data_IF_397470587687
#
_entry.id   IF_397470587687
#
_cell.length_a   1.000
_cell.length_b   1.000
_cell.length_c   1.000
_cell.angle_alpha   90.00
_cell.angle_beta   90.00
_cell.angle_gamma   90.00
#
_symmetry.space_group_name_H-M   'P 1'
#
loop_
_entity.id
_entity.type
_entity.pdbx_description
1 polymer ?
#
# COMPACT_ATOMS: atom_id res chain seq x y z
N UNK A 1 -21.44 -16.66 -10.96
CA UNK A 1 -20.04 -17.54 -10.91
C UNK A 1 -19.18 -17.15 -9.87
N UNK A 2 -18.37 -18.09 -9.19
CA UNK A 2 -18.08 -18.10 -7.96
C UNK A 2 -16.54 -17.74 -8.13
N UNK A 3 -15.86 -17.01 -7.64
CA UNK A 3 -14.66 -16.73 -7.97
C UNK A 3 -13.88 -17.56 -6.93
N UNK A 4 -12.91 -18.48 -7.69
CA UNK A 4 -12.65 -19.09 -6.38
C UNK A 4 -11.06 -18.53 -5.71
N UNK A 5 -10.72 -19.15 -4.47
CA UNK A 5 -9.73 -18.25 -3.40
C UNK A 5 -8.65 -16.78 -4.24
N UNK A 6 -9.38 -16.21 -4.79
CA UNK A 6 -8.36 -15.22 -5.48
C UNK A 6 -8.49 -13.80 -4.46
N UNK A 7 -7.66 -13.35 -3.91
CA UNK A 7 -8.21 -11.86 -2.91
C UNK A 7 -8.27 -10.71 -3.95
N UNK A 8 -9.08 -10.25 -2.99
CA UNK A 8 -9.85 -8.91 -3.93
C UNK A 8 -8.39 -7.69 -4.03
N UNK A 9 -7.26 -7.40 -3.27
CA UNK A 9 -6.18 -6.94 -3.66
C UNK A 9 -5.62 -7.50 -4.87
N UNK A 10 -5.57 -8.66 -5.50
CA UNK A 10 -4.82 -9.36 -6.80
C UNK A 10 -5.90 -8.91 -8.15
N UNK A 11 -6.99 -8.65 -7.34
CA UNK A 11 -8.22 -8.87 -9.11
C UNK A 11 -7.90 -7.20 -9.38
N UNK A 12 -8.03 -6.54 -7.92
CA UNK A 12 -7.64 -5.05 -8.59
C UNK A 12 -6.22 -4.64 -8.00
N UNK A 13 -5.20 -4.46 -8.67
CA UNK A 13 -4.04 -3.90 -7.99
C UNK A 13 -3.66 -2.88 -6.88
N UNK A 14 -4.04 -3.47 -6.18
CA UNK A 14 -3.68 -2.78 -4.62
C UNK A 14 -2.62 -1.47 -4.80
N UNK A 15 -1.69 -1.54 -5.97
CA UNK A 15 -0.48 -0.93 -5.15
C UNK A 15 -1.03 0.78 -6.47
N UNK A 16 -2.12 0.36 -7.43
CA UNK A 16 -2.67 1.29 -7.68
C UNK A 16 -3.72 2.35 -6.91
N UNK A 17 -4.01 1.32 -5.95
CA UNK A 17 -4.66 2.41 -5.02
C UNK A 17 -3.95 2.87 -4.10
N UNK A 18 -2.97 2.24 -3.45
CA UNK A 18 -1.81 3.15 -2.97
C UNK A 18 -1.66 4.27 -3.20
N UNK A 19 -1.57 4.03 -4.40
CA UNK A 19 -0.78 5.99 -5.25
C UNK A 19 -1.78 6.70 -5.61
N UNK A 20 -3.49 6.00 -5.33
CA UNK A 20 -4.22 6.88 -5.53
C UNK A 20 -4.29 8.01 -3.70
N UNK A 21 -3.90 6.83 -3.35
CA UNK A 21 -4.18 7.17 -1.36
C UNK A 21 -2.70 8.84 -1.71
N UNK A 22 -1.95 8.09 -1.69
CA UNK A 22 -0.95 9.43 -1.60
C UNK A 22 -1.39 10.35 -2.42
N UNK A 23 -1.60 10.36 -3.83
CA UNK A 23 -1.85 11.68 -4.38
C UNK A 23 -3.36 12.42 -3.59
N UNK A 24 -3.94 11.67 -3.24
CA UNK A 24 -5.24 12.46 -2.36
C UNK A 24 -4.54 12.92 -1.19
N UNK A 25 -4.31 12.55 -1.03
CA UNK A 25 -3.95 12.51 0.84
C UNK A 25 -2.43 13.20 1.43
N UNK A 26 -1.82 12.88 0.40
CA UNK A 26 -0.12 13.07 0.48
C UNK A 26 0.35 12.14 1.32
N UNK A 27 1.65 12.47 2.10
CA UNK A 27 2.53 11.49 2.64
C UNK A 27 1.48 11.02 4.01
N UNK A 28 2.11 9.58 4.00
CA UNK A 28 1.60 9.75 5.31
C UNK A 28 2.16 8.28 5.62
N UNK A 29 2.59 7.76 7.29
CA UNK A 29 2.80 7.34 7.83
C UNK A 29 1.89 5.46 6.83
N UNK A 30 3.48 4.56 7.29
CA UNK A 30 2.74 3.07 6.79
C UNK A 30 1.66 2.44 7.73
N UNK A 31 1.07 3.35 8.66
CA UNK A 31 0.47 2.18 9.76
C UNK A 31 -1.03 2.71 8.82
N UNK A 32 -1.14 4.23 9.18
CA UNK A 32 -2.20 4.68 8.36
C UNK A 32 -2.60 4.16 7.19
N UNK A 33 -1.65 4.25 6.22
CA UNK A 33 -1.52 3.72 4.71
C UNK A 33 -2.04 2.40 4.74
N UNK A 34 -1.97 1.63 5.76
CA UNK A 34 -1.77 0.13 5.51
C UNK A 34 -3.78 0.12 6.28
N UNK A 35 -3.81 1.14 7.32
CA UNK A 35 -5.36 1.15 7.62
C UNK A 35 -6.28 1.53 6.29
N UNK A 36 -6.13 2.52 5.75
CA UNK A 36 -6.32 2.97 4.64
C UNK A 36 -6.75 1.52 3.56
N UNK A 37 -6.11 0.80 2.79
CA UNK A 37 -5.92 -0.09 2.31
C UNK A 37 -6.66 -1.48 3.37
N UNK A 38 -6.85 -1.84 4.07
CA UNK A 38 -7.50 -2.81 4.89
C UNK A 38 -9.30 -1.99 4.84
N UNK A 39 -9.33 -0.89 4.63
CA UNK A 39 -10.86 -0.80 4.61
C UNK A 39 -11.25 -1.46 3.17
N UNK A 40 -10.01 -1.37 2.15
CA UNK A 40 -11.01 -1.52 0.67
C UNK A 40 -10.51 -3.16 0.97
N UNK A 41 -9.46 -3.45 1.01
CA UNK A 41 -8.92 -4.77 0.65
C UNK A 41 -9.15 -5.71 2.38
N UNK A 42 -10.24 -6.02 2.97
CA UNK A 42 -10.10 -6.55 4.51
C UNK A 42 -9.07 -7.73 4.72
N UNK A 43 -8.88 -8.39 2.91
CA UNK A 43 -8.16 -9.47 3.22
C UNK A 43 -6.68 -9.23 2.43
N UNK A 44 -6.34 -8.36 2.93
CA UNK A 44 -5.15 -7.95 2.94
C UNK A 44 -4.06 -8.17 4.47
N UNK A 45 -3.18 -8.65 4.18
CA UNK A 45 -2.11 -9.31 5.45
C UNK A 45 -0.52 -7.91 5.13
N UNK A 46 -0.37 -7.86 5.84
CA UNK A 46 0.82 -7.00 6.50
C UNK A 46 2.15 -7.22 5.60
N UNK A 47 2.09 -8.43 5.76
CA UNK A 47 3.34 -8.87 4.34
C UNK A 47 3.08 -8.60 2.97
N UNK A 48 1.66 -8.82 2.74
CA UNK A 48 1.26 -8.38 1.21
C UNK A 48 1.41 -6.97 1.25
N UNK A 49 1.26 -6.63 2.15
CA UNK A 49 1.49 -4.77 1.97
C UNK A 49 3.01 -4.03 1.75
N UNK A 50 3.83 -4.95 2.50
CA UNK A 50 4.90 -4.81 2.40
C UNK A 50 5.54 -5.08 1.19
N UNK A 51 5.14 -6.10 0.80
CA UNK A 51 5.74 -6.44 -0.34
C UNK A 51 5.14 -5.18 -1.96
N UNK A 52 3.72 -5.17 -1.47
CA UNK A 52 3.06 -3.62 -2.52
C UNK A 52 4.36 -2.38 -2.44
N UNK A 53 4.61 -2.11 -1.25
CA UNK A 53 5.53 -1.34 -1.19
C UNK A 53 7.11 -1.39 -1.72
N UNK A 54 6.95 -2.37 -1.41
CA UNK A 54 8.75 -2.78 -2.09
C UNK A 54 8.74 -2.64 -3.23
N UNK A 55 7.93 -3.26 -4.28
CA UNK A 55 7.55 -2.74 -5.37
C UNK A 55 7.41 -1.80 -6.04
N UNK A 56 6.64 -1.13 -5.17
CA UNK A 56 6.39 0.47 -5.36
C UNK A 56 7.60 1.14 -5.55
N UNK A 57 8.20 0.73 -4.65
CA UNK A 57 9.44 1.59 -4.13
C UNK A 57 10.46 1.23 -5.31
N UNK A 58 10.86 -0.14 -5.51
CA UNK A 58 11.87 -0.66 -6.74
C UNK A 58 11.81 -0.15 -8.10
N UNK A 59 9.90 0.18 -8.18
CA UNK A 59 9.40 0.80 -9.47
C UNK A 59 9.99 2.67 -9.78
N UNK A 60 10.41 2.70 -8.26
CA UNK A 60 10.25 4.35 -8.24
C UNK A 60 9.00 5.27 -8.45
N UNK A 61 8.49 4.53 -7.42
CA UNK A 61 6.77 5.24 -7.42
C UNK A 61 6.69 5.92 -6.11
N UNK A 62 7.49 5.46 -5.08
CA UNK A 62 7.20 6.19 -3.93
C UNK A 62 8.55 6.18 -3.10
N UNK A 63 8.93 6.87 -1.94
CA UNK A 63 10.26 6.36 -1.40
C UNK A 63 9.59 6.25 -0.22
N UNK A 64 10.15 4.98 0.65
CA UNK A 64 9.89 4.99 1.77
C UNK A 64 11.24 6.11 3.06
N UNK A 65 11.06 6.48 4.23
CA UNK A 65 11.77 7.33 5.12
C UNK A 65 11.71 6.32 6.27
N UNK A 66 12.35 5.81 6.70
CA UNK A 66 12.41 5.66 7.99
C UNK A 66 12.11 6.37 9.10
N UNK A 67 11.29 6.39 9.78
CA UNK A 67 10.68 7.04 11.08
C UNK A 67 11.58 6.56 12.51
N UNK A 68 11.02 7.45 13.68
CA UNK A 68 11.43 6.45 14.66
C UNK A 68 10.81 5.41 15.20
N UNK A 69 10.66 4.42 15.94
CA UNK A 69 9.66 3.53 16.11
C UNK A 69 9.64 1.95 15.43
N UNK A 70 10.65 1.83 14.17
CA UNK A 70 10.45 1.07 13.27
C UNK A 70 9.01 1.56 12.33
N UNK A 71 8.71 2.94 12.22
CA UNK A 71 7.72 3.04 11.62
C UNK A 71 8.47 4.10 10.03
N UNK A 72 7.68 4.08 9.15
CA UNK A 72 8.35 4.54 7.60
C UNK A 72 7.02 5.66 7.47
N UNK A 73 7.49 6.06 6.49
CA UNK A 73 7.09 7.65 5.74
C UNK A 73 7.10 7.17 4.68
N UNK A 74 5.57 7.07 3.73
CA UNK A 74 5.57 6.88 2.49
C UNK A 74 5.37 8.10 1.80
N UNK A 75 6.23 8.55 0.50
CA UNK A 75 5.55 9.39 0.01
C UNK A 75 5.52 9.21 -1.68
N UNK A 76 5.17 9.94 -1.96
CA UNK A 76 4.74 9.11 -4.02
C UNK A 76 5.88 10.16 -4.45
N UNK A 77 6.68 9.71 -5.53
CA UNK A 77 7.36 10.42 -5.81
C UNK A 77 6.90 10.85 -7.70
N UNK A 78 7.02 11.86 -7.63
CA UNK A 78 6.36 12.77 -8.48
C UNK A 78 7.32 12.66 -9.97
#
# INVERSE_FOLDING_TARGET
MTMPAVKTWKIRPAYFVVLEILEKKGDMMDDDLFSQLKEEYDDLGYKDFNNILLKLEVSGKIRSTSMSRGKRRIELIQ
#
